data_IF_473241010624
#
_entry.id   IF_473241010624
#
_cell.length_a   1.000
_cell.length_b   1.000
_cell.length_c   1.000
_cell.angle_alpha   90.00
_cell.angle_beta   90.00
_cell.angle_gamma   90.00
#
_symmetry.space_group_name_H-M   'P 1'
#
loop_
_entity.id
_entity.type
_entity.pdbx_description
1 polymer ?
#
# COMPACT_ATOMS: atom_id res chain seq x y z
N UNK A 1 3.19 -14.81 9.46
CA UNK A 1 3.34 -13.16 8.93
C UNK A 1 5.16 -13.87 8.65
N UNK A 2 5.10 -13.76 7.06
CA UNK A 2 6.95 -13.42 6.78
C UNK A 2 7.40 -12.14 6.58
N UNK A 3 8.57 -11.98 6.59
CA UNK A 3 9.60 -10.73 7.03
C UNK A 3 9.20 -10.53 7.89
N UNK A 4 8.45 -10.54 9.23
CA UNK A 4 8.77 -10.05 10.82
C UNK A 4 9.63 -9.07 10.85
N UNK A 5 10.71 -9.64 10.76
CA UNK A 5 11.96 -8.85 11.24
C UNK A 5 11.83 -7.38 10.27
N UNK A 6 11.57 -7.02 9.04
CA UNK A 6 11.54 -5.92 8.13
C UNK A 6 10.74 -4.88 8.89
N UNK A 7 11.04 -3.68 8.14
CA UNK A 7 10.24 -2.38 8.65
C UNK A 7 8.69 -2.82 8.42
N UNK A 8 8.40 -3.23 6.82
CA UNK A 8 6.96 -3.53 6.63
C UNK A 8 6.06 -4.62 7.74
N UNK A 9 6.95 -5.84 8.01
CA UNK A 9 6.34 -6.50 8.91
C UNK A 9 6.18 -6.04 10.80
N UNK A 10 7.12 -5.15 10.82
CA UNK A 10 6.57 -4.75 12.17
C UNK A 10 5.58 -3.98 12.41
N UNK A 11 4.93 -3.46 10.89
CA UNK A 11 3.78 -2.51 10.90
C UNK A 11 2.78 -3.42 11.07
N UNK A 12 2.73 -4.62 10.24
CA UNK A 12 1.86 -6.03 10.31
C UNK A 12 2.05 -5.96 12.10
N UNK A 13 2.70 -6.10 12.50
CA UNK A 13 2.74 -6.79 14.28
C UNK A 13 1.98 -5.51 14.47
N UNK A 14 2.20 -4.57 14.31
CA UNK A 14 1.81 -3.15 15.38
C UNK A 14 0.04 -2.82 14.59
N UNK A 15 -0.01 -3.50 13.69
CA UNK A 15 -1.74 -3.50 13.44
C UNK A 15 -2.40 -4.65 13.91
N UNK A 16 -1.58 -5.65 13.48
CA UNK A 16 -2.55 -6.96 14.23
C UNK A 16 -2.64 -6.90 15.65
N UNK A 17 -1.74 -6.05 16.04
CA UNK A 17 -2.29 -6.08 18.14
C UNK A 17 -3.38 -5.71 18.49
N UNK A 18 -3.98 -7.03 18.63
CA UNK A 18 -5.84 -6.93 19.51
C UNK A 18 -6.58 -6.40 17.91
N UNK A 19 -6.25 -6.81 17.03
CA UNK A 19 -6.85 -6.95 15.94
C UNK A 19 -8.88 -8.17 16.13
N UNK A 20 -9.60 -7.53 15.92
CA UNK A 20 -10.61 -8.14 16.20
C UNK A 20 -11.27 -9.90 15.31
N UNK A 21 -10.37 -9.72 14.15
CA UNK A 21 -10.98 -11.19 13.54
C UNK A 21 -9.51 -11.51 13.31
N UNK A 22 -8.45 -11.16 13.45
CA UNK A 22 -7.34 -12.14 12.93
C UNK A 22 -6.31 -11.92 14.08
N UNK A 23 -5.72 -13.20 14.41
CA UNK A 23 -4.80 -13.19 15.15
C UNK A 23 -3.28 -13.55 14.83
N UNK A 24 -2.14 -13.59 15.16
CA UNK A 24 -0.79 -13.30 14.91
C UNK A 24 -0.08 -14.34 15.31
N UNK A 25 -0.76 -15.59 14.90
CA UNK A 25 0.31 -17.02 15.92
C UNK A 25 1.39 -17.76 15.11
N UNK A 26 1.93 -17.08 14.05
CA UNK A 26 3.43 -17.25 13.44
C UNK A 26 4.33 -16.12 12.87
N UNK A 27 5.75 -16.44 13.22
CA UNK A 27 6.60 -15.22 12.65
C UNK A 27 7.42 -16.13 12.23
N UNK A 28 8.21 -15.32 10.85
CA UNK A 28 8.77 -16.67 9.82
C UNK A 28 9.98 -15.05 9.57
N UNK A 29 10.65 -15.34 8.82
CA UNK A 29 11.99 -14.15 8.25
C UNK A 29 13.28 -15.07 8.00
N UNK A 30 13.99 -14.50 7.38
CA UNK A 30 15.32 -15.13 6.98
C UNK A 30 15.82 -15.89 7.94
N UNK A 31 16.81 -17.04 7.52
CA UNK A 31 17.45 -18.32 7.71
C UNK A 31 17.92 -17.71 9.00
N UNK A 32 18.34 -16.48 9.00
CA UNK A 32 19.54 -15.95 9.85
C UNK A 32 18.75 -15.62 11.59
N UNK A 33 17.67 -15.53 11.25
CA UNK A 33 16.55 -15.09 12.44
C UNK A 33 15.74 -16.98 12.49
N UNK A 34 15.87 -17.37 11.97
CA UNK A 34 15.51 -19.03 12.03
C UNK A 34 16.30 -19.57 13.86
N UNK A 35 15.22 -19.63 14.66
CA UNK A 35 15.32 -20.71 15.85
C UNK A 35 15.66 -19.82 17.16
N UNK A 36 15.36 -18.47 16.08
CA UNK A 36 15.64 -17.28 17.91
C UNK A 36 14.16 -16.63 18.50
N UNK A 37 14.03 -15.92 19.48
CA UNK A 37 13.22 -15.65 20.25
C UNK A 37 12.70 -14.29 18.77
N UNK A 38 11.64 -13.88 18.67
CA UNK A 38 11.55 -12.76 18.13
C UNK A 38 12.47 -11.14 18.72
N UNK A 39 12.50 -11.22 19.94
CA UNK A 39 13.47 -10.13 20.56
C UNK A 39 14.67 -10.04 20.16
N UNK A 40 15.43 -11.40 20.77
CA UNK A 40 16.73 -12.02 19.73
C UNK A 40 16.96 -11.79 18.09
N UNK A 41 16.08 -12.34 17.39
CA UNK A 41 16.04 -11.96 15.70
C UNK A 41 15.90 -10.17 15.17
N UNK A 42 15.28 -9.31 16.35
CA UNK A 42 15.63 -8.10 16.18
C UNK A 42 16.76 -7.45 16.53
N UNK A 43 17.67 -8.33 17.22
CA UNK A 43 19.04 -7.42 17.76
C UNK A 43 20.16 -7.43 16.59
N UNK A 44 20.94 -6.09 16.45
CA UNK A 44 21.24 -6.24 15.46
C UNK A 44 23.09 -6.75 15.87
N UNK A 45 23.74 -6.69 15.02
CA UNK A 45 25.41 -6.95 15.29
C UNK A 45 25.58 -6.36 16.16
N UNK A 46 25.30 -4.93 16.64
CA UNK A 46 25.07 -4.24 17.47
C UNK A 46 25.14 -4.72 19.20
N UNK A 47 24.05 -5.33 18.84
CA UNK A 47 23.39 -5.27 20.09
C UNK A 47 22.24 -4.17 20.18
N UNK A 48 21.98 -3.68 19.47
CA UNK A 48 21.05 -2.69 19.07
C UNK A 48 19.80 -3.27 19.05
N UNK A 49 18.45 -2.69 19.74
CA UNK A 49 17.08 -3.47 19.25
C UNK A 49 16.64 -2.89 17.95
N UNK A 50 16.10 -3.54 16.81
CA UNK A 50 16.10 -2.95 15.45
C UNK A 50 14.38 -3.03 15.57
N UNK A 51 14.00 -2.27 16.62
CA UNK A 51 12.42 -1.94 16.57
C UNK A 51 12.09 -0.54 15.97
N UNK A 52 11.07 -0.60 14.97
CA UNK A 52 11.05 1.00 14.28
C UNK A 52 9.64 1.29 14.14
N UNK A 53 8.99 1.02 14.86
CA UNK A 53 7.27 1.30 14.65
C UNK A 53 7.81 2.47 15.77
N UNK A 54 6.03 3.02 16.19
CA UNK A 54 6.33 3.77 17.27
C UNK A 54 5.60 3.07 18.79
N UNK A 55 4.89 2.31 17.65
CA UNK A 55 4.13 1.59 18.97
C UNK A 55 4.92 0.33 19.59
N UNK A 56 5.01 0.20 21.28
CA UNK A 56 6.26 -0.96 21.44
C UNK A 56 5.77 -2.15 21.14
N UNK A 57 7.14 -2.77 21.14
CA UNK A 57 7.16 -4.60 21.21
C UNK A 57 6.00 -5.22 22.17
N UNK A 58 4.83 -5.71 21.42
CA UNK A 58 4.31 -6.43 22.14
C UNK A 58 4.75 -7.74 22.76
N UNK A 59 4.66 -7.83 24.10
CA UNK A 59 5.25 -7.92 24.81
C UNK A 59 5.08 -9.94 24.74
N UNK A 60 3.75 -10.30 24.29
CA UNK A 60 3.65 -11.42 24.04
C UNK A 60 4.33 -12.22 22.76
N UNK A 61 4.67 -11.33 21.78
CA UNK A 61 5.02 -11.54 20.48
C UNK A 61 7.09 -11.87 20.93
N UNK A 62 7.10 -10.82 21.85
CA UNK A 62 8.79 -10.54 22.28
C UNK A 62 9.49 -12.07 22.16
N UNK A 63 8.57 -13.56 22.98
CA UNK A 63 9.83 -14.74 23.42
C UNK A 63 8.89 -15.68 22.26
N UNK A 64 8.57 -15.37 21.05
CA UNK A 64 7.76 -16.08 20.56
C UNK A 64 8.76 -16.72 18.92
N UNK A 65 9.15 -17.70 18.58
CA UNK A 65 10.22 -18.51 17.95
C UNK A 65 9.59 -18.17 16.67
N UNK A 66 10.92 -17.52 15.73
CA UNK A 66 10.72 -17.00 14.36
C UNK A 66 11.29 -18.60 13.88
N UNK A 67 10.27 -18.34 12.74
CA UNK A 67 10.97 -20.05 11.91
C UNK A 67 11.91 -19.48 10.26
N UNK A 68 12.16 -19.97 9.92
CA UNK A 68 12.42 -20.12 8.78
C UNK A 68 11.22 -19.99 7.72
N UNK A 69 11.11 -18.91 6.17
CA UNK A 69 10.07 -18.76 5.46
C UNK A 69 9.68 -20.05 5.00
N UNK A 70 10.96 -20.56 4.37
CA UNK A 70 11.03 -22.09 3.66
C UNK A 70 10.15 -23.13 4.61
N UNK A 71 10.42 -22.88 6.12
CA UNK A 71 9.86 -24.10 6.94
C UNK A 71 7.87 -23.86 7.33
N UNK A 72 7.77 -22.81 6.80
CA UNK A 72 6.22 -22.64 6.68
C UNK A 72 5.27 -24.22 6.32
N UNK A 73 4.52 -24.27 7.44
CA UNK A 73 3.29 -25.34 6.61
C UNK A 73 2.45 -24.73 6.95
N UNK A 74 1.59 -24.70 5.47
CA UNK A 74 0.04 -23.95 4.92
C UNK A 74 -0.96 -24.47 6.33
N UNK A 75 -1.05 -25.86 6.42
CA UNK A 75 -1.64 -26.26 7.13
C UNK A 75 -2.29 -25.76 8.64
N UNK A 76 -1.15 -24.89 9.15
CA UNK A 76 -0.89 -24.72 10.20
C UNK A 76 -1.82 -23.17 10.52
N UNK A 77 -2.42 -22.40 9.43
CA UNK A 77 -2.38 -21.03 9.37
C UNK A 77 -3.48 -21.43 8.10
N UNK A 78 -4.50 -20.31 8.62
CA UNK A 78 -5.90 -19.83 7.92
C UNK A 78 -5.12 -19.06 6.85
N UNK A 79 -4.58 -18.45 7.35
CA UNK A 79 -4.10 -16.99 5.55
C UNK A 79 -2.29 -16.60 6.26
N UNK A 80 -2.01 -16.03 4.94
CA UNK A 80 -0.38 -15.86 5.66
C UNK A 80 -0.16 -13.87 4.91
N UNK A 81 -0.02 -13.13 5.76
CA UNK A 81 0.87 -11.96 5.63
C UNK A 81 2.16 -12.06 4.76
N UNK A 82 2.69 -11.83 3.86
CA UNK A 82 3.79 -11.28 3.34
C UNK A 82 4.57 -10.07 3.06
N UNK A 83 5.76 -10.59 3.80
CA UNK A 83 6.23 -8.40 3.79
C UNK A 83 7.80 -8.62 3.37
N UNK A 84 8.24 -9.67 2.50
CA UNK A 84 9.32 -9.69 1.62
C UNK A 84 9.80 -9.30 0.86
N UNK A 85 10.87 -9.61 -0.14
CA UNK A 85 11.39 -9.25 -1.26
C UNK A 85 11.34 -9.69 -2.37
N UNK A 86 10.76 -9.38 -3.66
CA UNK A 86 9.79 -9.76 -4.86
C UNK A 86 10.22 -11.20 -4.80
N UNK A 87 11.86 -11.47 -5.00
CA UNK A 87 12.29 -12.69 -5.69
C UNK A 87 11.98 -13.64 -4.45
N UNK A 88 12.25 -13.31 -3.40
CA UNK A 88 11.82 -14.40 -2.13
C UNK A 88 10.62 -14.78 -2.15
N UNK A 89 9.42 -13.56 -2.67
CA UNK A 89 7.81 -13.57 -2.94
C UNK A 89 7.41 -14.78 -3.89
N UNK A 90 8.57 -15.00 -5.53
CA UNK A 90 8.42 -15.53 -6.48
C UNK A 90 8.35 -17.00 -6.16
N UNK A 91 9.16 -17.00 -4.83
CA UNK A 91 9.33 -18.66 -5.04
C UNK A 91 8.25 -18.96 -3.59
N UNK A 92 8.09 -18.76 -2.84
CA UNK A 92 7.49 -18.68 -1.47
C UNK A 92 5.85 -18.84 -1.62
N UNK A 93 5.61 -17.32 -2.06
CA UNK A 93 4.25 -17.48 -2.16
C UNK A 93 3.58 -18.16 -2.48
N UNK A 94 3.82 -19.00 -4.17
CA UNK A 94 3.05 -19.67 -5.03
C UNK A 94 3.00 -21.09 -4.01
N UNK A 95 4.01 -21.29 -3.10
CA UNK A 95 4.02 -22.60 -2.38
C UNK A 95 2.42 -22.68 -0.88
N UNK A 96 2.53 -21.44 -0.83
CA UNK A 96 1.36 -21.33 0.54
C UNK A 96 0.32 -21.02 -0.16
N UNK A 97 0.17 -20.52 -1.32
CA UNK A 97 -1.49 -19.81 -2.11
C UNK A 97 -1.92 -21.53 -2.54
N UNK A 98 -1.56 -22.13 -2.90
CA UNK A 98 -1.72 -23.72 -3.11
C UNK A 98 -2.93 -24.13 -2.18
N UNK A 99 -2.99 -23.74 -0.83
CA UNK A 99 -3.51 -23.67 0.05
C UNK A 99 -4.70 -22.83 0.92
N UNK A 100 -3.63 -22.18 0.90
CA UNK A 100 -4.62 -20.84 2.11
C UNK A 100 -4.22 -19.27 1.11
N UNK A 101 -4.84 -18.98 1.78
CA UNK A 101 -5.07 -17.13 1.01
C UNK A 101 -3.09 -16.52 1.38
N UNK A 102 -2.65 -16.05 0.62
CA UNK A 102 -1.66 -15.46 0.40
C UNK A 102 -2.00 -13.63 0.46
N UNK A 103 -1.79 -12.64 1.37
CA UNK A 103 -1.55 -10.90 1.29
C UNK A 103 -0.37 -10.60 1.31
N UNK A 104 0.11 -10.32 -0.10
CA UNK A 104 1.64 -9.66 -0.08
C UNK A 104 1.79 -7.96 -0.16
N UNK A 105 2.82 -7.80 0.52
CA UNK A 105 3.38 -6.23 0.30
C UNK A 105 4.10 -6.08 -0.90
N UNK A 106 4.78 -7.76 -1.83
CA UNK A 106 5.82 -7.81 -2.27
C UNK A 106 5.17 -7.21 -3.44
N UNK A 107 5.80 -6.71 -5.06
CA UNK A 107 5.81 -6.47 -6.30
C UNK A 107 5.75 -7.62 -7.18
N UNK A 108 5.37 -8.84 -6.95
CA UNK A 108 6.20 -10.36 -7.47
C UNK A 108 5.06 -10.24 -8.36
N UNK A 109 3.63 -10.21 -8.18
CA UNK A 109 2.49 -10.87 -8.67
C UNK A 109 1.31 -9.58 -9.27
N UNK A 110 1.86 -8.71 -8.82
CA UNK A 110 1.20 -7.24 -9.08
C UNK A 110 0.39 -7.08 -10.43
N UNK A 111 1.44 -7.58 -11.74
CA UNK A 111 1.19 -7.32 -13.12
C UNK A 111 0.78 -8.48 -13.61
N UNK A 112 0.30 -9.67 -13.18
CA UNK A 112 -0.42 -11.11 -13.53
C UNK A 112 -1.68 -10.20 -13.88
N UNK A 113 -2.45 -11.20 -15.15
CA UNK A 113 -3.35 -10.69 -15.69
C UNK A 113 -5.12 -11.48 -14.45
N UNK A 114 -4.28 -12.54 -13.73
CA UNK A 114 -5.57 -13.29 -13.19
C UNK A 114 -5.37 -13.06 -11.60
N UNK A 115 -4.57 -12.00 -11.42
CA UNK A 115 -4.34 -11.36 -10.31
C UNK A 115 -4.95 -10.27 -9.77
N UNK A 116 -5.81 -9.88 -8.86
CA UNK A 116 -6.19 -8.70 -8.56
C UNK A 116 -5.25 -7.90 -7.81
N UNK A 117 -5.80 -6.31 -7.90
CA UNK A 117 -4.63 -5.21 -7.05
C UNK A 117 -5.40 -4.24 -6.29
N UNK A 118 -5.62 -4.56 -5.00
CA UNK A 118 -6.78 -4.10 -4.39
C UNK A 118 -6.56 -2.95 -3.47
N UNK A 119 -7.49 -1.57 -3.65
CA UNK A 119 -7.62 -0.68 -2.64
C UNK A 119 -9.02 -0.89 -1.90
N UNK A 120 -9.31 -1.38 -1.46
CA UNK A 120 -10.63 -1.84 -1.01
C UNK A 120 -11.71 -0.72 -1.27
N UNK A 121 -11.37 0.39 -0.87
CA UNK A 121 -12.50 1.71 -1.32
C UNK A 121 -12.06 2.71 -2.76
N UNK A 122 -11.48 1.75 -3.35
CA UNK A 122 -10.94 1.98 -4.57
C UNK A 122 -12.13 0.90 -5.51
N UNK A 123 -11.52 -0.55 -5.75
CA UNK A 123 -12.14 -1.37 -6.78
C UNK A 123 -12.55 -2.65 -5.70
N UNK A 124 -12.99 -2.81 -4.55
CA UNK A 124 -13.52 -3.89 -4.07
C UNK A 124 -14.26 -4.73 -5.45
N UNK A 125 -14.90 -3.97 -6.05
CA UNK A 125 -15.01 -4.98 -7.11
C UNK A 125 -14.45 -5.51 -8.20
N UNK A 126 -13.16 -5.71 -8.19
CA UNK A 126 -11.93 -7.13 -8.41
C UNK A 126 -11.83 -7.84 -7.96
N UNK A 127 -12.03 -7.92 -6.64
CA UNK A 127 -12.29 -9.05 -5.99
C UNK A 127 -12.59 -10.55 -6.77
N UNK A 128 -13.89 -10.60 -6.89
CA UNK A 128 -14.12 -11.59 -7.92
C UNK A 128 -12.97 -12.14 -8.85
N UNK A 129 -12.38 -11.29 -9.18
CA UNK A 129 -10.82 -12.21 -9.81
C UNK A 129 -10.25 -13.06 -9.32
N UNK A 130 -10.22 -13.40 -8.01
CA UNK A 130 -9.44 -14.43 -7.17
C UNK A 130 -9.90 -15.62 -7.63
N UNK A 131 -11.18 -16.00 -7.83
CA UNK A 131 -11.79 -16.99 -8.28
C UNK A 131 -11.00 -17.53 -9.88
N UNK A 132 -10.94 -16.55 -10.45
CA UNK A 132 -10.24 -16.94 -12.07
C UNK A 132 -8.69 -17.68 -11.21
N UNK A 133 -8.29 -16.54 -10.26
CA UNK A 133 -6.40 -17.05 -10.19
C UNK A 133 -6.81 -18.83 -9.80
N UNK A 134 -7.71 -18.87 -8.58
CA UNK A 134 -7.78 -20.02 -8.25
C UNK A 134 -8.06 -21.43 -9.04
N UNK A 135 -9.06 -20.87 -9.89
CA UNK A 135 -9.33 -21.96 -11.63
C UNK A 135 -8.09 -21.82 -12.13
N UNK A 136 -7.43 -20.77 -12.96
CA UNK A 136 -6.25 -20.94 -13.47
C UNK A 136 -4.95 -21.74 -12.97
N UNK A 137 -4.37 -21.62 -11.78
CA UNK A 137 -3.50 -22.19 -10.63
C UNK A 137 -3.77 -23.11 -10.02
N UNK A 138 -5.43 -24.18 -9.96
CA UNK A 138 -5.56 -25.30 -9.29
C UNK A 138 -5.70 -25.03 -7.95
N UNK A 139 -5.11 -23.66 -7.34
CA UNK A 139 -5.20 -23.44 -5.82
C UNK A 139 -6.64 -23.76 -5.27
N UNK A 140 -6.72 -23.45 -3.86
CA UNK A 140 -7.57 -23.75 -2.72
C UNK A 140 -7.22 -21.93 -2.70
N UNK A 141 -6.03 -21.80 -2.15
CA UNK A 141 -5.97 -20.53 -1.99
C UNK A 141 -5.62 -19.50 -2.59
N UNK A 142 -4.98 -18.39 -2.89
CA UNK A 142 -4.54 -17.44 -3.69
C UNK A 142 -3.74 -16.12 -3.27
N UNK A 143 -3.30 -15.46 -4.07
CA UNK A 143 -2.36 -14.46 -3.48
C UNK A 143 -3.07 -12.79 -4.10
N UNK A 144 -3.05 -12.10 -2.80
CA UNK A 144 -3.17 -10.61 -3.57
C UNK A 144 -2.42 -9.40 -2.86
N UNK A 145 -1.82 -9.41 -3.63
CA UNK A 145 -0.71 -8.42 -3.48
C UNK A 145 -1.15 -7.05 -3.22
N UNK A 146 -0.59 -6.32 -2.37
CA UNK A 146 -1.00 -5.32 -2.10
C UNK A 146 -0.07 -3.53 -3.23
N UNK A 147 -1.02 -2.75 -3.65
CA UNK A 147 -0.12 -1.85 -4.61
C UNK A 147 0.86 -1.39 -4.01
N UNK A 148 1.63 -0.17 -5.16
CA UNK A 148 3.19 0.17 -4.21
C UNK A 148 2.38 1.89 -3.54
N UNK A 149 2.89 1.76 -2.69
CA UNK A 149 2.79 2.78 -1.15
C UNK A 149 2.36 4.07 -2.17
N UNK A 150 2.94 4.40 -2.82
CA UNK A 150 2.98 5.80 -3.97
C UNK A 150 1.53 5.53 -4.35
N UNK A 151 1.43 4.79 -5.38
CA UNK A 151 -0.40 4.44 -6.22
C UNK A 151 -0.98 4.71 -5.45
N UNK A 152 -1.28 4.04 -3.98
CA UNK A 152 -2.58 4.00 -3.37
C UNK A 152 -2.64 5.11 -2.93
N UNK A 153 -1.70 6.31 -2.53
CA UNK A 153 -1.67 7.40 -2.14
C UNK A 153 -3.23 8.07 -3.56
N UNK A 154 -2.16 7.93 -4.52
CA UNK A 154 -2.70 8.72 -5.81
C UNK A 154 -4.51 8.22 -5.89
N UNK A 155 -4.31 6.60 -6.63
CA UNK A 155 -5.37 6.14 -6.21
C UNK A 155 -6.80 5.97 -5.88
N UNK A 156 -6.45 6.49 -4.34
CA UNK A 156 -7.53 7.12 -3.99
C UNK A 156 -7.95 8.63 -3.90
N UNK A 157 -7.17 9.69 -4.51
CA UNK A 157 -7.41 10.55 -4.84
C UNK A 157 -8.69 10.94 -6.11
N UNK A 158 -7.74 10.20 -7.00
CA UNK A 158 -8.10 9.96 -8.39
C UNK A 158 -9.53 9.05 -8.69
N UNK A 159 -9.65 8.20 -7.63
CA UNK A 159 -11.60 7.27 -7.79
C UNK A 159 -12.41 8.33 -7.91
N UNK A 160 -12.44 9.17 -7.18
CA UNK A 160 -13.82 9.77 -7.25
C UNK A 160 -13.86 11.13 -7.92
N UNK A 161 -12.59 11.74 -8.66
CA UNK A 161 -12.83 12.12 -10.17
C UNK A 161 -13.07 11.59 -11.12
N UNK A 162 -12.18 10.05 -11.64
CA UNK A 162 -12.68 9.25 -12.71
C UNK A 162 -14.26 9.17 -12.23
N UNK A 163 -14.88 8.60 -11.13
CA UNK A 163 -15.92 8.74 -11.23
C UNK A 163 -17.38 9.55 -11.57
N UNK A 164 -16.66 10.99 -10.85
CA UNK A 164 -17.96 11.94 -11.09
C UNK A 164 -17.45 12.89 -12.71
N UNK A 165 -15.73 13.02 -12.93
CA UNK A 165 -15.71 13.69 -14.17
C UNK A 165 -15.03 13.07 -14.88
N UNK A 166 -14.50 11.76 -15.16
CA UNK A 166 -13.61 11.26 -15.80
C UNK A 166 -12.50 12.03 -15.58
N UNK A 167 -11.33 11.22 -15.62
CA UNK A 167 -9.55 11.77 -15.79
C UNK A 167 -8.84 11.11 -17.16
N UNK A 168 -8.36 11.97 -17.71
CA UNK A 168 -7.41 11.82 -19.34
C UNK A 168 -6.32 11.69 -18.82
N UNK A 169 -5.81 12.45 -18.10
CA UNK A 169 -4.21 12.64 -17.96
C UNK A 169 -3.80 13.15 -16.24
N UNK A 170 -3.05 12.41 -15.92
CA UNK A 170 -2.04 12.67 -14.48
C UNK A 170 -0.60 13.23 -15.10
N UNK A 171 0.13 14.26 -14.16
CA UNK A 171 0.91 14.22 -14.13
C UNK A 171 1.67 14.53 -12.71
N UNK A 172 2.64 13.77 -11.93
CA UNK A 172 2.63 13.53 -9.98
C UNK A 172 3.92 13.52 -10.57
N UNK A 173 4.41 14.13 -9.03
CA UNK A 173 5.88 14.01 -8.53
C UNK A 173 5.85 13.75 -7.07
N UNK A 174 6.51 12.55 -6.93
CA UNK A 174 6.38 12.18 -5.61
C UNK A 174 7.75 12.46 -4.86
N UNK A 175 7.78 12.92 -3.41
CA UNK A 175 8.96 13.27 -2.27
C UNK A 175 8.57 12.00 -1.49
N UNK A 176 9.09 11.00 -1.71
CA UNK A 176 9.30 9.50 -0.93
C UNK A 176 9.79 9.73 0.22
N UNK A 177 9.34 9.27 1.68
CA UNK A 177 9.43 8.95 2.78
C UNK A 177 11.20 7.88 2.40
N UNK A 178 11.69 8.06 3.75
CA UNK A 178 12.64 6.78 4.15
C UNK A 178 12.54 6.03 4.24
N UNK A 179 11.25 5.54 4.64
CA UNK A 179 10.94 4.27 5.03
C UNK A 179 10.19 3.37 3.89
N UNK A 180 9.83 3.98 2.80
CA UNK A 180 9.83 3.29 1.60
C UNK A 180 10.70 2.76 1.15
N UNK A 181 11.75 3.16 1.49
CA UNK A 181 13.02 1.73 1.08
C UNK A 181 13.60 0.72 1.51
N UNK A 182 12.73 0.59 2.80
CA UNK A 182 12.96 -0.78 3.63
C UNK A 182 13.85 -0.36 4.48
N UNK A 183 14.98 -1.23 4.96
CA UNK A 183 16.01 -1.02 5.84
C UNK A 183 17.21 -1.89 5.31
N UNK A 184 16.90 -2.47 4.40
CA UNK A 184 18.30 -2.85 3.88
C UNK A 184 17.84 -3.57 2.23
N UNK A 185 18.77 -2.57 1.25
CA UNK A 185 19.68 -2.23 1.74
C UNK A 185 19.30 -0.65 2.29
N UNK A 186 18.50 0.23 2.20
CA UNK A 186 17.63 1.30 2.73
C UNK A 186 18.48 2.08 1.85
N UNK A 187 18.11 3.76 2.84
CA UNK A 187 19.10 4.48 2.31
C UNK A 187 19.74 4.60 3.80
N UNK A 188 21.30 5.15 3.54
CA UNK A 188 21.83 5.94 4.09
C UNK A 188 21.60 6.81 4.37
N UNK A 189 21.89 8.12 5.97
CA UNK A 189 21.92 9.01 5.99
C UNK A 189 22.57 9.82 5.30
N UNK A 190 23.94 9.82 5.46
CA UNK A 190 24.59 10.60 4.24
C UNK A 190 24.11 11.09 2.81
N UNK A 191 23.34 10.11 2.39
CA UNK A 191 23.15 9.72 0.60
C UNK A 191 21.64 11.21 0.57
N UNK A 192 20.90 11.40 2.02
CA UNK A 192 19.68 12.03 1.68
C UNK A 192 19.29 12.84 2.83
N UNK A 193 20.65 13.30 3.43
CA UNK A 193 20.30 14.40 4.66
C UNK A 193 20.84 15.47 4.13
N UNK A 194 20.29 16.71 3.86
CA UNK A 194 20.82 17.50 2.83
C UNK A 194 20.48 17.79 1.42
N UNK A 195 20.14 16.16 0.72
CA UNK A 195 19.81 16.07 -0.53
C UNK A 195 18.37 15.75 -1.05
N UNK A 196 18.16 15.49 -2.18
CA UNK A 196 17.15 14.94 -2.94
C UNK A 196 17.92 13.77 -3.86
N UNK A 197 17.46 12.56 -3.90
CA UNK A 197 17.45 11.41 -4.68
C UNK A 197 16.50 11.56 -6.03
N UNK A 198 16.60 11.87 -6.88
CA UNK A 198 15.95 11.93 -7.78
C UNK A 198 15.41 11.02 -8.70
N UNK A 199 15.96 10.04 -8.33
CA UNK A 199 15.15 8.82 -9.42
C UNK A 199 15.01 7.74 -7.91
N UNK A 200 14.13 6.73 -7.94
CA UNK A 200 13.89 5.56 -7.40
C UNK A 200 13.49 4.35 -7.98
N UNK A 201 14.55 3.13 -8.31
CA UNK A 201 14.53 2.53 -9.22
C UNK A 201 12.76 1.73 -9.04
N UNK A 202 12.42 2.00 -10.80
CA UNK A 202 11.20 0.96 -11.15
C UNK A 202 10.10 1.93 -10.45
N UNK A 203 10.18 2.58 -10.06
CA UNK A 203 8.74 3.20 -9.13
C UNK A 203 7.92 4.01 -9.74
N UNK A 204 8.73 4.37 -10.24
CA UNK A 204 7.76 5.59 -11.52
C UNK A 204 6.83 4.53 -12.92
N UNK A 205 7.62 3.15 -13.69
CA UNK A 205 6.60 2.64 -14.16
C UNK A 205 5.52 1.31 -13.32
N UNK A 206 5.95 1.35 -11.71
CA UNK A 206 4.75 0.79 -10.82
C UNK A 206 3.33 1.93 -11.19
N UNK A 207 4.12 2.88 -10.56
CA UNK A 207 2.70 4.26 -10.27
C UNK A 207 1.81 4.15 -11.60
N UNK A 208 2.59 4.14 -12.72
CA UNK A 208 2.02 4.18 -14.21
C UNK A 208 0.84 3.42 -14.42
N UNK A 209 1.61 1.99 -14.15
CA UNK A 209 0.88 0.59 -14.52
C UNK A 209 0.04 0.43 -13.96
N UNK A 210 0.76 0.51 -12.01
CA UNK A 210 -0.66 0.28 -11.04
C UNK A 210 -1.69 0.93 -11.32
N UNK A 211 -1.48 2.61 -11.44
CA UNK A 211 -2.28 2.87 -11.41
C UNK A 211 -4.23 2.98 -12.31
N UNK A 212 -3.20 2.39 -13.71
CA UNK A 212 -4.58 2.05 -14.60
C UNK A 212 -5.12 0.84 -14.34
N UNK A 213 -4.13 0.05 -13.76
CA UNK A 213 -5.17 -1.54 -13.14
C UNK A 213 -6.02 -1.33 -12.06
N UNK A 214 -5.29 -0.63 -10.92
CA UNK A 214 -6.64 -0.02 -9.98
C UNK A 214 -7.95 0.80 -10.60
N UNK A 215 -7.70 2.05 -11.41
CA UNK A 215 -8.88 2.22 -11.73
C UNK A 215 -9.70 1.53 -12.94
N UNK A 216 -9.32 0.54 -13.35
CA UNK A 216 -9.84 -0.39 -14.65
C UNK A 216 -10.97 -1.22 -14.37
N UNK A 217 -11.44 -1.93 -14.83
CA UNK A 217 -12.98 -2.38 -14.66
C UNK A 217 -12.37 -4.06 -14.87
N UNK A 218 -13.28 -4.80 -14.14
CA UNK A 218 -13.21 -6.43 -14.44
C UNK A 218 -14.00 -6.68 -15.57
N UNK A 219 -13.70 -7.60 -16.69
CA UNK A 219 -13.95 -8.11 -17.88
C UNK A 219 -15.22 -8.37 -17.32
N UNK A 220 -16.39 -8.59 -18.04
CA UNK A 220 -17.66 -9.27 -18.37
C UNK A 220 -17.70 -10.79 -18.02
N UNK A 221 -16.81 -11.21 -18.82
CA UNK A 221 -16.29 -12.60 -18.30
C UNK A 221 -15.73 -13.05 -16.86
N UNK A 222 -15.57 -12.15 -16.10
CA UNK A 222 -14.46 -12.09 -14.88
C UNK A 222 -13.46 -13.00 -15.33
N UNK A 223 -12.80 -12.80 -16.35
CA UNK A 223 -11.07 -13.54 -17.03
C UNK A 223 -10.19 -12.78 -16.70
N UNK A 224 -10.49 -11.31 -16.18
CA UNK A 224 -9.32 -10.62 -15.91
C UNK A 224 -9.61 -8.93 -15.85
N UNK A 225 -9.02 -7.97 -16.20
CA UNK A 225 -8.86 -6.53 -16.03
C UNK A 225 -9.05 -5.79 -17.57
N UNK A 226 -9.72 -4.75 -17.43
CA UNK A 226 -9.14 -4.01 -18.54
C UNK A 226 -8.31 -2.63 -18.05
N UNK A 227 -7.25 -2.17 -18.08
CA UNK A 227 -7.20 -1.08 -17.52
C UNK A 227 -7.98 0.26 -17.71
N UNK A 228 -8.11 1.24 -17.21
CA UNK A 228 -8.17 2.37 -17.94
C UNK A 228 -7.21 3.15 -18.59
N UNK A 229 -7.91 3.73 -19.23
CA UNK A 229 -7.56 4.86 -20.59
C UNK A 229 -6.35 5.72 -20.22
N UNK A 230 -6.75 6.08 -18.57
CA UNK A 230 -6.00 7.08 -18.53
C UNK A 230 -4.25 7.48 -18.16
N UNK A 231 -3.93 8.27 -19.05
CA UNK A 231 -2.19 8.88 -19.22
C UNK A 231 -1.51 8.87 -18.09
N UNK A 232 -0.72 8.80 -17.29
CA UNK A 232 -0.18 8.89 -16.48
C UNK A 232 1.52 8.97 -16.49
N UNK A 233 2.47 10.17 -16.07
CA UNK A 233 3.61 10.63 -16.35
C UNK A 233 3.68 10.76 -14.61
N UNK A 234 5.13 10.03 -14.01
CA UNK A 234 5.59 10.79 -12.98
C UNK A 234 7.09 10.71 -12.58
N UNK A 235 7.30 11.63 -11.43
CA UNK A 235 8.54 11.88 -11.51
C UNK A 235 8.53 11.35 -9.77
N UNK A 236 9.22 10.30 -9.51
CA UNK A 236 9.53 9.83 -8.20
C UNK A 236 10.70 9.68 -7.56
N UNK A 237 10.80 10.96 -6.60
CA UNK A 237 12.33 10.81 -5.79
C UNK A 237 12.33 10.58 -4.10
N UNK A 238 13.04 10.63 -3.21
CA UNK A 238 13.35 10.35 -2.05
C UNK A 238 13.69 11.57 -1.83
N UNK A 239 13.17 11.72 -0.18
CA UNK A 239 13.36 13.09 0.93
C UNK A 239 13.48 12.64 2.24
N UNK A 240 14.45 13.75 2.65
CA UNK A 240 14.40 13.15 4.19
C UNK A 240 13.59 13.34 4.90
N UNK A 241 12.66 12.35 4.79
CA UNK A 241 11.26 12.57 5.29
C UNK A 241 11.06 10.85 5.94
N UNK A 242 10.78 10.98 7.34
CA UNK A 242 11.09 9.26 7.80
C UNK A 242 10.00 8.68 7.09
N UNK A 243 8.38 8.91 7.41
CA UNK A 243 7.42 8.33 6.93
C UNK A 243 6.10 9.93 6.25
N UNK A 244 5.04 9.10 5.43
CA UNK A 244 4.09 9.96 4.90
C UNK A 244 4.90 10.44 3.60
N UNK A 245 4.49 9.75 2.00
CA UNK A 245 4.94 10.21 0.72
C UNK A 245 3.90 11.50 0.51
N UNK A 246 4.60 12.46 0.48
CA UNK A 246 4.03 13.62 -0.25
C UNK A 246 4.06 13.31 -1.82
N UNK A 247 2.78 14.06 -2.05
CA UNK A 247 2.57 14.07 -4.04
C UNK A 247 2.09 15.01 -4.61
N UNK A 248 2.48 15.61 -5.61
CA UNK A 248 2.31 16.87 -6.25
C UNK A 248 1.79 16.25 -7.49
N UNK A 249 0.43 16.69 -7.33
CA UNK A 249 -0.77 15.94 -8.46
C UNK A 249 -1.13 16.97 -9.38
N UNK A 250 -0.90 17.17 -11.26
CA UNK A 250 -1.55 17.43 -11.69
C UNK A 250 -2.85 16.66 -12.59
N UNK A 251 -3.84 17.02 -12.20
CA UNK A 251 -5.13 15.89 -13.59
C UNK A 251 -5.50 16.85 -14.55
N UNK A 252 -6.04 16.33 -15.74
CA UNK A 252 -6.87 16.82 -16.69
C UNK A 252 -7.86 15.88 -16.70
N UNK A 253 -9.36 16.85 -16.95
CA UNK A 253 -10.55 15.91 -16.22
C UNK A 253 -11.41 15.72 -18.14
N UNK A 254 -11.79 14.59 -17.71
CA UNK A 254 -12.87 14.51 -19.06
C UNK A 254 -13.74 16.05 -19.81
N UNK A 255 -14.80 16.08 -18.21
CA UNK A 255 -15.78 16.79 -17.96
C UNK A 255 -15.12 18.74 -17.35
N UNK A 256 -15.73 19.63 -17.96
CA UNK A 256 -15.18 20.75 -16.96
C UNK A 256 -16.19 20.73 -15.56
N UNK A 257 -15.20 21.27 -14.55
CA UNK A 257 -15.64 21.23 -13.22
C UNK A 257 -14.88 22.36 -12.69
N UNK A 258 -15.89 23.23 -11.60
CA UNK A 258 -15.16 24.08 -10.57
C UNK A 258 -14.51 23.53 -9.53
N UNK A 259 -13.27 24.39 -9.06
CA UNK A 259 -12.82 24.08 -7.60
C UNK A 259 -13.24 23.86 -6.30
N UNK A 260 -14.40 23.88 -6.11
CA UNK A 260 -15.80 24.24 -5.53
C UNK A 260 -16.47 22.52 -5.75
N UNK A 261 -16.48 21.99 -6.83
CA UNK A 261 -17.22 20.94 -7.00
C UNK A 261 -16.08 19.84 -7.27
N UNK A 262 -14.99 19.91 -7.72
CA UNK A 262 -13.62 19.13 -7.29
C UNK A 262 -12.97 18.86 -5.71
N UNK A 263 -13.39 20.35 -5.11
CA UNK A 263 -13.29 19.94 -3.52
C UNK A 263 -13.82 19.14 -2.83
N UNK A 264 -15.60 19.39 -2.98
CA UNK A 264 -16.55 18.56 -2.17
C UNK A 264 -16.69 17.37 -2.56
N UNK A 265 -16.24 17.14 -4.17
CA UNK A 265 -15.99 15.96 -4.73
C UNK A 265 -14.91 14.31 -3.66
N UNK A 266 -14.24 14.94 -3.43
CA UNK A 266 -12.56 14.58 -3.02
C UNK A 266 -13.45 14.68 -1.40
N UNK A 267 -14.22 15.74 -0.67
CA UNK A 267 -14.54 15.86 0.65
C UNK A 267 -15.49 14.50 1.11
N UNK A 268 -16.60 14.45 0.01
CA UNK A 268 -17.76 13.55 -0.11
C UNK A 268 -17.85 12.35 -0.15
N UNK A 269 -15.96 11.82 -0.70
CA UNK A 269 -15.94 10.52 -1.38
C UNK A 269 -16.17 9.29 0.05
N UNK A 270 -17.19 8.67 0.04
CA UNK A 270 -17.53 7.32 0.84
C UNK A 270 -16.40 6.17 0.64
N UNK A 271 -15.93 6.19 -0.64
CA UNK A 271 -15.71 4.72 -1.27
C UNK A 271 -16.58 3.68 -0.96
N UNK A 272 -15.80 2.54 -2.08
CA UNK A 272 -17.26 1.32 -1.82
C UNK A 272 -17.13 0.93 -0.70
N UNK A 273 -18.96 0.63 -0.63
CA UNK A 273 -19.43 0.22 0.04
C UNK A 273 -19.14 -0.79 1.46
N UNK A 274 -18.63 -1.76 0.68
CA UNK A 274 -18.09 -3.14 1.35
C UNK A 274 -16.53 -2.73 1.97
N UNK A 275 -16.06 -1.66 2.05
CA UNK A 275 -15.06 -1.36 2.40
C UNK A 275 -15.11 -0.17 3.93
N UNK A 276 -16.46 0.05 3.88
CA UNK A 276 -16.90 1.50 4.90
C UNK A 276 -16.75 0.46 6.40
N UNK A 277 -17.63 -1.01 6.82
CA UNK A 277 -17.02 -1.19 7.95
C UNK A 277 -16.46 -2.40 8.67
N UNK A 278 -15.16 -2.11 7.50
CA UNK A 278 -14.45 -3.00 8.17
C UNK A 278 -13.50 -2.55 9.39
N UNK A 279 -12.59 -3.54 9.72
CA UNK A 279 -12.05 -3.32 11.23
C UNK A 279 -10.91 -1.89 11.22
N UNK A 280 -10.38 -1.93 9.70
CA UNK A 280 -9.02 -0.93 9.92
C UNK A 280 -9.79 0.16 8.63
N UNK A 281 -10.68 -0.16 8.38
CA UNK A 281 -11.73 1.07 7.64
C UNK A 281 -11.23 2.49 7.85
N UNK A 282 -11.01 3.29 7.16
CA UNK A 282 -10.95 4.53 8.15
C UNK A 282 -12.33 5.35 7.87
N UNK A 283 -12.46 6.73 8.89
CA UNK A 283 -13.83 6.78 8.76
C UNK A 283 -14.02 7.68 7.62
N UNK A 284 -12.83 8.19 7.12
CA UNK A 284 -12.85 9.19 5.70
C UNK A 284 -11.77 8.66 5.64
N UNK A 285 -11.70 7.90 3.47
CA UNK A 285 -10.89 7.95 2.98
C UNK A 285 -10.05 9.07 2.56
N UNK A 286 -10.26 10.33 2.31
CA UNK A 286 -9.56 11.51 1.96
C UNK A 286 -10.18 12.31 2.73
N UNK A 287 -9.18 13.49 3.42
CA UNK A 287 -9.29 14.10 4.42
C UNK A 287 -8.67 15.66 3.56
N UNK A 288 -9.67 16.85 3.52
CA UNK A 288 -9.50 17.62 2.59
C UNK A 288 -9.14 18.70 3.30
N UNK A 289 -7.94 19.20 3.51
CA UNK A 289 -7.54 20.77 4.13
C UNK A 289 -8.10 21.75 3.32
N UNK A 290 -8.53 23.14 3.97
CA UNK A 290 -8.46 24.24 3.67
C UNK A 290 -6.98 25.22 3.75
N UNK A 291 -6.40 24.76 5.20
CA UNK A 291 -5.05 25.23 4.99
C UNK A 291 -4.31 25.58 4.20
N UNK A 292 -3.82 26.66 3.25
CA UNK A 292 -2.72 26.93 2.65
C UNK A 292 -1.06 25.96 2.33
N UNK A 293 -0.70 25.83 4.22
CA UNK A 293 0.42 25.09 4.32
C UNK A 293 0.15 23.71 4.51
N UNK A 294 -0.56 22.90 4.46
CA UNK A 294 -1.07 21.66 4.42
C UNK A 294 -1.69 21.28 3.13
N UNK A 295 -1.04 19.82 3.12
CA UNK A 295 -0.50 18.59 3.94
C UNK A 295 0.86 18.95 3.75
N UNK A 296 1.25 18.31 4.82
CA UNK A 296 2.82 18.13 6.01
C UNK A 296 2.78 16.87 5.85
N UNK A 297 3.70 16.07 5.61
CA UNK A 297 3.93 14.87 6.09
C UNK A 297 4.11 14.56 7.62
N UNK A 298 4.63 15.55 8.40
CA UNK A 298 5.06 15.23 9.73
C UNK A 298 3.72 15.16 10.41
N UNK A 299 2.26 16.41 10.09
CA UNK A 299 1.64 16.73 10.49
C UNK A 299 0.27 15.64 10.43
N UNK A 300 0.00 14.69 9.17
CA UNK A 300 -1.20 14.52 8.27
C UNK A 300 -1.03 13.33 7.82
N UNK A 301 0.54 12.53 8.06
CA UNK A 301 0.68 11.38 7.35
C UNK A 301 -0.31 10.19 8.56
N UNK A 302 -0.67 10.67 9.72
CA UNK A 302 -1.39 9.52 11.28
C UNK A 302 -2.61 10.33 10.97
N UNK A 303 -3.35 11.09 9.59
CA UNK A 303 -4.67 11.43 9.96
C UNK A 303 -5.55 9.77 9.95
N UNK A 304 -6.52 9.70 10.47
CA UNK A 304 -7.56 8.48 10.90
C UNK A 304 -6.69 7.10 10.79
N UNK A 305 -5.73 7.53 11.95
CA UNK A 305 -4.28 6.42 12.01
C UNK A 305 -3.68 5.98 10.77
N UNK A 306 -3.29 6.65 9.97
CA UNK A 306 -2.65 6.50 8.64
C UNK A 306 -3.24 5.65 7.39
N UNK A 307 -4.55 5.72 7.97
CA UNK A 307 -5.60 4.96 6.63
C UNK A 307 -6.36 6.27 5.81
N UNK A 308 -6.08 6.97 5.99
CA UNK A 308 -6.40 8.18 5.64
C UNK A 308 -5.82 9.12 4.13
N UNK A 309 -6.12 9.44 3.02
CA UNK A 309 -5.06 10.78 2.35
C UNK A 309 -5.81 11.79 2.11
N UNK A 310 -4.67 12.52 3.11
CA UNK A 310 -4.67 13.59 3.03
C UNK A 310 -4.74 14.97 1.94
N UNK A 311 -5.44 15.54 1.73
CA UNK A 311 -5.20 16.38 0.56
C UNK A 311 -5.56 17.85 1.10
N UNK A 312 -4.68 18.54 0.09
CA UNK A 312 -4.83 20.09 0.22
C UNK A 312 -3.98 21.00 -0.99
N UNK A 313 -4.99 22.52 -0.85
CA UNK A 313 -4.08 23.17 -1.86
C UNK A 313 -4.74 22.58 -3.47
N UNK A 314 -5.67 22.41 -3.48
CA UNK A 314 -6.77 22.22 -4.63
C UNK A 314 -7.18 23.65 -5.54
N UNK A 315 -6.67 23.47 -6.60
CA UNK A 315 -6.50 24.51 -6.97
C UNK A 315 -6.80 24.39 -9.09
N UNK A 316 -7.45 25.31 -9.44
CA UNK A 316 -7.42 25.50 -11.27
C UNK A 316 -5.75 24.91 -11.56
N UNK A 317 -5.68 24.10 -12.51
CA UNK A 317 -4.43 24.28 -13.32
C UNK A 317 -4.70 25.19 -14.73
N UNK A 318 -3.66 26.08 -15.38
CA UNK A 318 -3.62 26.85 -16.57
C UNK A 318 -3.17 25.99 -17.89
N UNK A 319 -2.46 24.92 -17.30
CA UNK A 319 -1.64 24.51 -18.50
C UNK A 319 -2.14 23.06 -18.90
N UNK A 320 -2.94 22.26 -17.80
CA UNK A 320 -3.70 21.06 -18.94
C UNK A 320 -5.43 21.73 -19.27
N UNK A 321 -5.69 20.62 -20.10
CA UNK A 321 -7.42 21.55 -20.61
C UNK A 321 -8.01 20.93 -19.38
N UNK A 322 -8.64 21.28 -19.00
CA UNK A 322 -9.97 21.20 -17.90
C UNK A 322 -9.12 20.64 -16.70
N UNK A 323 -7.68 21.80 -16.26
CA UNK A 323 -6.70 21.33 -15.30
C UNK A 323 -7.13 21.22 -13.76
N UNK A 324 -6.77 20.78 -13.65
CA UNK A 324 -6.82 20.67 -11.60
C UNK A 324 -5.15 20.67 -11.45
N UNK A 325 -5.07 20.92 -10.02
CA UNK A 325 -3.86 20.66 -8.55
C UNK A 325 -3.99 20.62 -8.00
N UNK A 326 -3.18 19.68 -6.92
CA UNK A 326 -3.50 19.42 -5.80
C UNK A 326 -2.35 18.62 -4.94
N UNK A 327 -1.80 18.78 -3.20
CA UNK A 327 -0.90 17.89 -3.06
C UNK A 327 -1.67 17.31 -1.78
N UNK A 328 -1.40 15.53 -1.99
CA UNK A 328 -1.49 14.78 -0.73
C UNK A 328 -0.36 14.05 -0.20
N UNK A 329 -0.75 13.82 0.92
CA UNK A 329 0.27 12.70 2.09
C UNK A 329 -0.89 11.97 2.07
N UNK A 330 -0.10 10.55 1.91
CA UNK A 330 -0.13 9.25 2.25
C UNK A 330 0.57 8.50 2.90
N UNK A 331 0.03 7.65 3.93
CA UNK A 331 0.86 6.82 4.76
C UNK A 331 1.46 5.45 4.20
N UNK A 332 2.87 5.93 3.36
CA UNK A 332 3.37 4.72 3.16
C UNK A 332 3.51 3.04 3.54
N UNK A 333 3.45 2.83 4.96
CA UNK A 333 4.16 1.91 5.41
C UNK A 333 2.79 1.61 6.28
N UNK A 334 1.58 2.22 6.19
CA UNK A 334 0.27 2.05 7.10
C UNK A 334 -0.87 1.66 6.40
N UNK A 335 -1.28 2.79 5.21
CA UNK A 335 -2.29 2.23 4.15
C UNK A 335 -1.44 1.98 3.08
N UNK A 336 -0.53 2.76 2.29
CA UNK A 336 0.36 2.29 1.43
C UNK A 336 1.02 0.52 1.41
N UNK A 337 0.87 0.43 3.04
CA UNK A 337 1.39 -1.39 3.09
C UNK A 337 0.71 -2.17 4.27
N UNK A 338 0.97 -2.21 5.38
CA UNK A 338 0.76 -3.48 6.56
C UNK A 338 -0.84 -3.32 6.33
N UNK A 339 -1.31 -1.82 6.97
CA UNK A 339 -2.69 -1.83 7.01
C UNK A 339 -3.57 -2.10 5.70
N UNK A 340 -3.18 -1.58 4.97
CA UNK A 340 -3.74 -2.01 3.25
C UNK A 340 -4.32 -2.91 3.49
N UNK A 341 -3.01 -3.94 3.78
CA UNK A 341 -3.01 -5.58 3.29
C UNK A 341 -3.91 -6.12 4.46
N UNK A 342 -4.00 -5.98 5.66
CA UNK A 342 -4.91 -6.15 6.62
C UNK A 342 -6.31 -6.02 5.99
N UNK A 343 -6.85 -4.27 5.70
CA UNK A 343 -8.30 -4.37 5.37
C UNK A 343 -8.48 -5.20 4.11
N UNK A 344 -7.76 -5.67 3.00
CA UNK A 344 -7.72 -6.62 1.71
C UNK A 344 -8.24 -7.83 2.58
N UNK A 345 -7.29 -8.19 3.52
CA UNK A 345 -7.99 -9.32 4.39
C UNK A 345 -9.25 -9.43 4.99
N UNK A 346 -9.12 -8.13 5.24
CA UNK A 346 -11.07 -7.71 6.37
C UNK A 346 -11.61 -7.77 4.98
N UNK A 347 -11.80 -7.60 3.75
CA UNK A 347 -12.58 -7.65 2.29
C UNK A 347 -12.99 -9.14 2.43
N UNK A 348 -11.82 -9.36 2.36
CA UNK A 348 -12.18 -11.22 1.52
C UNK A 348 -12.25 -12.23 2.47
#
# INVERSE_FOLDING_TARGET
>A
LIGATGLAGQQFIAALKNHPSIELTGLAASPRSAGKTYAEALKTASGMTAWFVPEPLPAELAGMKVVAGDALEAKDYDLVFSAVEADVARELEPRLAKDIPVFSAASAFRYEDDVPLLIPPVNAAHAPLIREQQRRRGWKGFIVPIPNCTTTGLAVTLAPLVERFGVKAVLMTSLQAMSGAGRSPGVIGMDILDNVIPYIPKEEHKVEVETKKILGALRPAGDGLTPHDVRVSCTCTRVAVMEGHTESVFVSLDKKATVAEVTQTLREWKGAELARNLPSAAPRWIEVLDDPFRPQPRLDRDTHGGMATTVGRIREDGVLENGFKYVLVSHNTKMGAARGAILVAELL
#
